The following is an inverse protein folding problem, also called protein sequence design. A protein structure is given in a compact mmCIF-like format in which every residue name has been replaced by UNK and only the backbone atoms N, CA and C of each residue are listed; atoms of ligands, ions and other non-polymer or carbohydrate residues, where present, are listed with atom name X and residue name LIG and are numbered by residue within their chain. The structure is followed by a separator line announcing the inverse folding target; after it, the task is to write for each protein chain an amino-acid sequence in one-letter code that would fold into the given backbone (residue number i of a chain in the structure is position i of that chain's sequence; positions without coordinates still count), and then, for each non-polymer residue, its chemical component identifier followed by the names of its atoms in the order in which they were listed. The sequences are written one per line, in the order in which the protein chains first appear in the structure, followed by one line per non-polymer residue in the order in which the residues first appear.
data_IF_026328500643
#
_entry.id   IF_026328500643
#
_cell.length_a   1.000
_cell.length_b   1.000
_cell.length_c   1.000
_cell.angle_alpha   90.00
_cell.angle_beta   90.00
_cell.angle_gamma   90.00
#
_symmetry.space_group_name_H-M   'P 1'
#
loop_
_entity.id
_entity.type
_entity.pdbx_description
1 polymer ?
#
# COMPACT_ATOMS: atom_id res chain seq x y z
N UNK A 1 -8.32 -11.73 33.86
CA UNK A 1 -6.90 -11.93 34.52
C UNK A 1 -6.10 -11.94 33.30
N UNK A 2 -5.13 -10.82 33.69
CA UNK A 2 -4.11 -10.53 32.72
C UNK A 2 -2.63 -11.17 32.88
N UNK A 3 -2.70 -11.96 32.36
CA UNK A 3 -1.21 -12.42 32.72
C UNK A 3 0.17 -12.00 32.55
N UNK A 4 1.09 -11.67 33.26
CA UNK A 4 1.94 -11.40 32.73
C UNK A 4 3.24 -11.78 31.68
N UNK A 5 3.45 -11.54 30.83
CA UNK A 5 4.37 -11.67 29.26
C UNK A 5 5.05 -13.20 30.24
N UNK A 6 5.68 -13.13 31.08
CA UNK A 6 6.89 -14.16 31.30
C UNK A 6 5.97 -15.53 31.68
N UNK A 7 4.66 -15.50 32.35
CA UNK A 7 3.60 -16.10 32.70
C UNK A 7 3.43 -17.29 31.43
N UNK A 8 3.08 -16.12 30.38
CA UNK A 8 2.02 -16.28 29.16
C UNK A 8 3.59 -17.19 28.09
N UNK A 9 4.72 -16.17 28.38
CA UNK A 9 5.27 -17.43 27.35
C UNK A 9 6.25 -19.00 27.73
N UNK A 10 6.16 -18.88 29.47
CA UNK A 10 6.12 -20.14 30.49
C UNK A 10 5.03 -21.28 29.74
N UNK A 11 4.20 -21.04 29.32
CA UNK A 11 2.96 -21.58 29.23
C UNK A 11 2.86 -21.75 27.95
N UNK A 12 3.42 -21.05 27.35
CA UNK A 12 3.59 -21.59 25.46
C UNK A 12 4.96 -22.39 25.37
N UNK A 13 5.88 -22.25 25.83
CA UNK A 13 6.56 -22.86 26.01
C UNK A 13 6.26 -24.84 25.77
N UNK A 14 5.90 -24.65 26.90
CA UNK A 14 5.44 -25.83 27.54
C UNK A 14 4.27 -26.79 26.75
N UNK A 15 3.18 -25.88 26.38
CA UNK A 15 2.14 -26.22 25.19
C UNK A 15 3.18 -26.55 24.06
N UNK A 16 4.20 -25.96 23.64
CA UNK A 16 5.59 -26.03 22.35
C UNK A 16 5.67 -27.45 22.63
N UNK A 17 6.24 -27.83 24.12
CA UNK A 17 7.43 -29.14 24.13
C UNK A 17 6.23 -30.70 24.45
N UNK A 18 4.77 -29.94 24.77
CA UNK A 18 3.71 -30.73 24.83
C UNK A 18 2.93 -30.95 23.64
N UNK A 19 3.08 -30.80 22.79
CA UNK A 19 2.91 -30.54 20.82
C UNK A 19 2.43 -32.29 20.60
N UNK A 20 1.13 -32.84 20.28
CA UNK A 20 1.32 -34.07 20.24
C UNK A 20 2.22 -34.76 19.13
N UNK A 21 2.27 -33.92 17.91
CA UNK A 21 3.12 -34.41 17.10
C UNK A 21 4.63 -33.67 16.58
N UNK A 22 5.32 -34.53 16.70
CA UNK A 22 6.52 -33.76 16.53
C UNK A 22 7.12 -32.88 15.74
N UNK A 23 8.01 -31.77 15.62
CA UNK A 23 8.45 -30.69 14.32
C UNK A 23 9.38 -31.45 13.33
N UNK A 24 9.55 -32.73 13.53
CA UNK A 24 10.30 -33.39 12.04
C UNK A 24 8.93 -34.08 11.51
N UNK A 25 8.36 -34.34 12.25
CA UNK A 25 7.16 -35.55 12.02
C UNK A 25 6.67 -34.80 11.08
N UNK A 26 6.16 -33.89 11.74
CA UNK A 26 5.13 -32.50 10.89
C UNK A 26 5.57 -32.20 9.98
N UNK A 27 6.79 -32.09 9.47
CA UNK A 27 7.62 -31.42 8.38
C UNK A 27 7.47 -32.70 7.53
N UNK A 28 7.74 -33.93 7.63
CA UNK A 28 7.69 -34.90 6.46
C UNK A 28 6.10 -34.88 6.48
N UNK A 29 4.98 -35.03 7.14
CA UNK A 29 3.86 -35.50 6.72
C UNK A 29 3.41 -34.19 6.00
N UNK A 30 3.77 -33.21 6.30
CA UNK A 30 3.16 -31.71 5.14
C UNK A 30 3.95 -32.19 3.44
N UNK A 31 5.09 -32.27 3.92
CA UNK A 31 5.87 -32.21 2.53
C UNK A 31 5.36 -33.85 1.65
N UNK A 32 5.15 -35.11 2.22
CA UNK A 32 4.16 -36.00 1.88
C UNK A 32 3.08 -35.47 1.46
N UNK A 33 2.41 -34.81 1.99
CA UNK A 33 0.98 -34.02 1.57
C UNK A 33 1.29 -33.26 0.44
N UNK A 34 2.24 -32.27 0.19
CA UNK A 34 2.70 -31.22 -0.73
C UNK A 34 2.87 -32.57 -2.41
N UNK A 35 3.81 -33.14 -2.04
CA UNK A 35 4.25 -34.35 -2.91
C UNK A 35 3.28 -34.83 -3.75
N UNK A 36 2.41 -35.16 -2.84
CA UNK A 36 1.10 -36.54 -2.96
C UNK A 36 0.18 -35.60 -4.02
N UNK A 37 -0.43 -33.96 -3.52
CA UNK A 37 -1.31 -33.61 -4.26
C UNK A 37 -1.03 -31.95 -4.72
N UNK A 38 0.31 -31.93 -4.93
CA UNK A 38 0.59 -30.82 -6.00
C UNK A 38 0.31 -29.52 -5.58
N UNK A 39 0.72 -28.98 -6.13
CA UNK A 39 0.34 -27.18 -6.16
C UNK A 39 -0.72 -26.50 -5.90
N UNK A 40 -1.04 -26.21 -4.89
CA UNK A 40 -2.25 -25.42 -4.28
C UNK A 40 -2.56 -24.28 -5.24
N UNK A 41 -3.42 -23.86 -6.09
CA UNK A 41 -3.79 -22.70 -6.77
C UNK A 41 -4.05 -21.44 -5.56
N UNK A 42 -4.41 -22.13 -4.82
CA UNK A 42 -4.91 -20.87 -3.59
C UNK A 42 -3.70 -20.49 -2.76
N UNK A 43 -2.44 -21.39 -2.02
CA UNK A 43 -1.19 -20.89 -1.60
C UNK A 43 -0.02 -20.21 -3.35
N UNK A 44 -0.84 -20.61 -4.33
CA UNK A 44 -0.10 -19.23 -5.01
C UNK A 44 -0.39 -17.86 -4.78
N UNK A 45 1.03 -16.96 -4.57
CA UNK A 45 0.49 -15.64 -4.84
C UNK A 45 -0.22 -15.10 -6.15
N UNK A 46 -1.79 -14.74 -5.72
CA UNK A 46 -2.44 -14.31 -6.76
C UNK A 46 -1.56 -12.96 -7.50
N UNK A 47 -0.54 -12.50 -7.20
CA UNK A 47 0.27 -11.94 -8.07
C UNK A 47 1.14 -12.14 -8.98
N UNK A 48 1.39 -13.84 -9.22
CA UNK A 48 1.91 -14.21 -10.12
C UNK A 48 1.01 -14.94 -11.67
N UNK A 49 0.05 -14.44 -11.55
CA UNK A 49 -1.17 -14.45 -12.27
C UNK A 49 -1.74 -13.31 -13.13
N UNK A 50 -1.07 -12.52 -13.04
CA UNK A 50 -1.97 -10.86 -12.86
C UNK A 50 -0.79 -10.47 -13.99
N UNK A 51 -1.96 -9.74 -15.01
CA UNK A 51 -1.50 -8.64 -16.34
C UNK A 51 -0.36 -7.82 -15.41
N UNK A 52 0.06 -7.70 -16.63
CA UNK A 52 1.16 -6.28 -16.31
C UNK A 52 0.63 -5.34 -15.76
N UNK A 53 -0.40 -4.75 -16.63
CA UNK A 53 -1.54 -3.89 -16.41
C UNK A 53 -2.32 -3.80 -14.59
N UNK A 54 -2.15 -4.84 -14.38
CA UNK A 54 -2.77 -5.16 -13.36
C UNK A 54 -2.23 -5.06 -12.30
N UNK A 55 -0.96 -5.80 -12.32
CA UNK A 55 0.27 -5.70 -11.41
C UNK A 55 0.30 -4.59 -11.25
N UNK A 56 0.82 -3.52 -11.97
CA UNK A 56 1.26 -2.15 -11.89
C UNK A 56 0.03 -0.92 -12.02
N UNK A 57 -1.22 -1.58 -11.33
CA UNK A 57 -2.73 -1.01 -11.57
C UNK A 57 -2.56 0.76 -12.24
N UNK A 58 -2.35 0.27 -13.31
CA UNK A 58 -2.05 1.26 -14.56
C UNK A 58 -3.38 1.72 -15.36
N UNK A 59 -4.44 0.91 -14.56
CA UNK A 59 -5.94 1.98 -14.96
C UNK A 59 -6.31 3.26 -13.61
N UNK A 60 -5.71 2.75 -12.90
CA UNK A 60 -6.00 3.64 -11.37
C UNK A 60 -5.21 5.06 -11.93
N UNK A 61 -3.52 4.64 -12.18
CA UNK A 61 -2.58 5.35 -12.22
C UNK A 61 -2.34 6.39 -13.01
N UNK A 62 -2.95 6.09 -14.63
CA UNK A 62 -3.53 7.26 -15.54
C UNK A 62 -4.10 8.30 -15.33
N UNK A 63 -5.71 7.49 -14.83
CA UNK A 63 -6.36 8.69 -14.31
C UNK A 63 -5.93 9.67 -13.38
N UNK A 64 -5.15 9.10 -12.39
CA UNK A 64 -4.82 9.98 -10.81
C UNK A 64 -3.93 10.67 -11.35
N UNK A 65 -2.66 10.34 -12.24
CA UNK A 65 -1.96 11.37 -12.48
C UNK A 65 -2.05 12.13 -13.42
N UNK A 66 -3.43 12.15 -14.45
CA UNK A 66 -3.63 12.81 -15.18
C UNK A 66 -5.09 13.94 -14.65
N UNK A 67 -5.87 13.55 -13.63
CA UNK A 67 -6.11 14.92 -12.66
C UNK A 67 -5.04 15.32 -11.74
N UNK A 68 -4.26 15.16 -11.40
CA UNK A 68 -3.30 15.53 -10.70
C UNK A 68 -2.49 16.59 -11.47
N UNK A 69 -2.07 16.50 -12.48
CA UNK A 69 -1.52 17.39 -13.45
C UNK A 69 -2.32 18.76 -14.17
N UNK A 70 -3.48 18.38 -14.17
CA UNK A 70 -4.87 19.09 -14.41
C UNK A 70 -4.97 20.17 -13.02
N UNK A 71 -4.83 19.16 -12.05
CA UNK A 71 -5.25 20.46 -11.15
C UNK A 71 -4.26 21.34 -10.46
N UNK A 72 -2.17 20.82 -10.74
CA UNK A 72 -1.86 21.61 -10.77
C UNK A 72 -1.53 22.88 -11.69
N UNK A 73 -1.92 22.45 -13.22
CA UNK A 73 -1.95 23.58 -14.48
C UNK A 73 -3.13 24.23 -13.86
N UNK A 74 -4.12 24.11 -13.54
CA UNK A 74 -4.91 24.97 -12.96
C UNK A 74 -4.62 25.82 -11.74
N UNK A 75 -4.35 25.48 -10.83
CA UNK A 75 -3.46 25.92 -9.69
C UNK A 75 -2.33 26.97 -9.97
N UNK A 76 -1.97 26.97 -10.74
CA UNK A 76 -0.78 27.76 -11.61
C UNK A 76 -1.75 28.63 -12.65
N UNK A 77 -2.09 28.33 -13.07
CA UNK A 77 -2.88 29.26 -13.91
C UNK A 77 -3.83 30.33 -13.12
N UNK A 78 -4.57 30.28 -12.11
CA UNK A 78 -5.44 31.01 -11.24
C UNK A 78 -3.88 31.92 -10.48
N UNK A 79 -2.49 31.22 -9.96
CA UNK A 79 -2.00 32.31 -9.65
C UNK A 79 -1.05 33.36 -10.26
N UNK A 80 -0.98 32.62 -11.57
CA UNK A 80 -0.36 33.57 -12.84
C UNK A 80 -1.45 34.74 -12.26
N UNK A 81 -3.25 34.34 -13.14
CA UNK A 81 -3.69 35.49 -13.25
C UNK A 81 -4.12 36.47 -11.92
N UNK A 82 -3.96 35.93 -10.78
CA UNK A 82 -4.06 36.83 -9.75
C UNK A 82 -2.76 37.73 -9.75
N UNK A 83 -1.60 37.18 -9.75
CA UNK A 83 -0.46 38.12 -9.87
C UNK A 83 -0.47 39.56 -10.85
N UNK A 84 -1.21 39.03 -12.29
CA UNK A 84 -0.90 39.86 -13.43
C UNK A 84 -2.38 41.00 -13.13
N UNK A 85 -3.47 40.28 -12.17
CA UNK A 85 -4.68 41.37 -11.87
C UNK A 85 -3.70 42.36 -10.39
N UNK A 86 -3.31 41.84 -10.03
CA UNK A 86 -2.94 42.62 -8.70
C UNK A 86 -1.34 43.84 -9.11
N UNK A 87 -0.76 43.28 -10.28
CA UNK A 87 0.33 44.32 -10.98
C UNK A 87 -0.48 45.27 -11.77
N UNK A 88 -1.58 45.01 -12.72
CA UNK A 88 -2.04 45.79 -13.15
C UNK A 88 -2.93 46.95 -12.38
N UNK A 89 -3.69 46.47 -11.20
CA UNK A 89 -4.27 47.16 -9.61
C UNK A 89 -3.13 48.11 -9.35
N UNK A 90 -1.95 47.69 -8.90
CA UNK A 90 -0.76 48.77 -8.25
C UNK A 90 -0.49 49.62 -9.33
N UNK A 91 -0.17 49.33 -10.88
CA UNK A 91 -0.24 49.79 -11.95
C UNK A 91 -1.17 51.27 -12.30
N UNK A 92 -2.59 51.13 -11.53
CA UNK A 92 -3.68 51.56 -12.03
C UNK A 92 -3.44 53.22 -10.67
N UNK A 93 -3.44 52.07 -9.36
CA UNK A 93 -3.55 52.83 -8.45
C UNK A 93 -2.07 53.92 -8.02
N UNK A 94 -1.14 53.75 -9.17
CA UNK A 94 -0.08 54.98 -9.33
C UNK A 94 -0.50 55.98 -9.87
N UNK A 95 -0.88 56.07 -10.86
CA UNK A 95 -1.54 56.81 -11.57
C UNK A 95 -2.49 57.81 -11.46
N UNK A 96 -3.22 57.32 -10.19
CA UNK A 96 -4.90 58.12 -9.58
C UNK A 96 -4.74 59.07 -8.42
N UNK A 97 -2.93 58.85 -7.90
CA UNK A 97 -2.19 59.75 -6.50
C UNK A 97 -1.38 60.46 -7.48
N UNK A 98 -1.02 60.72 -9.04
CA UNK A 98 -0.50 61.65 -9.37
C UNK A 98 -1.50 62.77 -10.01
#
# INVERSE_FOLDING_TARGET
MNFSYGESAKRLAQMIRKKPISARERVIKYTEFAAEFGPFDNLNSAGVRLNFFQYYLIDILLPATLILVLFVALLIFILIRLMRLLSRFCVRNKHKQE
#
